data_IF_345389446524
#
_entry.id   IF_345389446524
#
_cell.length_a   1.000
_cell.length_b   1.000
_cell.length_c   1.000
_cell.angle_alpha   90.00
_cell.angle_beta   90.00
_cell.angle_gamma   90.00
#
_symmetry.space_group_name_H-M   'P 1'
#
loop_
_entity.id
_entity.type
_entity.pdbx_description
1 polymer ?
#
# COMPACT_ATOMS: atom_id res chain seq x y z
N UNK A 1 9.63 16.75 -9.73
CA UNK A 1 8.74 15.59 -9.71
C UNK A 1 8.91 14.63 -8.32
N UNK A 2 10.14 14.55 -8.04
CA UNK A 2 10.78 13.66 -7.07
C UNK A 2 9.63 13.63 -5.87
N UNK A 3 10.40 15.15 -5.64
CA UNK A 3 9.80 15.77 -4.16
C UNK A 3 8.87 15.44 -3.93
N UNK A 4 7.43 15.80 -4.78
CA UNK A 4 5.98 16.08 -4.68
C UNK A 4 5.60 14.54 -4.57
N UNK A 5 6.35 13.20 -5.56
CA UNK A 5 5.74 11.83 -4.76
C UNK A 5 6.17 11.21 -3.48
N UNK A 6 7.72 11.86 -3.15
CA UNK A 6 8.26 11.31 -1.91
C UNK A 6 7.16 12.06 -0.96
N UNK A 7 6.73 13.60 -0.91
CA UNK A 7 6.10 13.64 0.24
C UNK A 7 4.21 12.94 0.29
N UNK A 8 4.13 12.55 -1.21
CA UNK A 8 2.82 11.99 -1.74
C UNK A 8 2.86 10.37 -0.56
N UNK A 9 3.71 9.57 -1.38
CA UNK A 9 4.08 8.16 -0.71
C UNK A 9 4.24 8.39 1.21
N UNK A 10 5.07 9.43 1.51
CA UNK A 10 5.33 9.52 3.22
C UNK A 10 3.77 9.60 3.66
N UNK A 11 2.90 11.04 3.25
CA UNK A 11 1.31 10.64 3.74
C UNK A 11 0.84 9.97 3.41
N UNK A 12 1.05 8.86 2.09
CA UNK A 12 0.29 8.08 2.59
C UNK A 12 0.41 6.92 3.20
N UNK A 13 1.57 6.70 3.43
CA UNK A 13 2.09 6.18 4.40
C UNK A 13 1.50 6.38 6.30
N UNK A 14 1.90 7.11 6.03
CA UNK A 14 1.27 8.02 7.37
C UNK A 14 -0.15 7.61 7.88
N UNK A 15 -1.05 8.03 6.70
CA UNK A 15 -2.63 7.42 6.56
C UNK A 15 -2.88 6.49 6.54
N UNK A 16 -2.31 4.96 6.35
CA UNK A 16 -2.18 3.61 5.94
C UNK A 16 -1.97 3.11 7.59
N UNK A 17 -1.01 3.75 8.26
CA UNK A 17 -0.54 3.74 9.57
C UNK A 17 -1.61 4.21 10.67
N UNK A 18 -2.40 5.31 10.31
CA UNK A 18 -3.35 5.91 10.87
C UNK A 18 -4.81 5.00 10.79
N UNK A 19 -5.05 3.99 9.42
CA UNK A 19 -6.29 3.34 9.95
C UNK A 19 -5.96 2.14 10.52
N UNK A 20 -4.80 1.42 10.41
CA UNK A 20 -4.39 0.57 10.95
C UNK A 20 -4.33 0.68 13.14
N UNK A 21 -4.04 1.96 13.24
CA UNK A 21 -4.42 2.12 14.63
C UNK A 21 -5.51 2.13 15.09
N UNK A 22 -6.72 2.47 14.19
CA UNK A 22 -8.00 2.48 14.78
C UNK A 22 -8.50 0.95 14.63
N UNK A 23 -8.16 0.15 13.70
CA UNK A 23 -8.51 -1.18 13.61
C UNK A 23 -8.19 -2.01 14.86
N UNK A 24 -6.80 -1.37 15.14
CA UNK A 24 -6.23 -2.37 16.01
C UNK A 24 -6.63 -1.65 17.15
N UNK A 25 -7.36 -0.48 17.44
CA UNK A 25 -7.58 -0.68 18.83
C UNK A 25 -9.62 -0.54 19.27
N UNK A 26 -10.36 -0.96 17.75
CA UNK A 26 -11.47 -1.51 18.05
C UNK A 26 -11.88 -2.91 18.43
N UNK A 27 -12.27 -3.23 19.28
CA UNK A 27 -12.93 -4.47 19.32
C UNK A 27 -13.86 -5.57 18.26
N UNK A 28 -14.64 -4.44 17.47
CA UNK A 28 -15.56 -4.97 16.56
C UNK A 28 -15.73 -4.00 15.37
N UNK A 29 -14.27 -3.77 15.00
CA UNK A 29 -14.06 -3.09 13.65
C UNK A 29 -14.78 -3.69 12.27
N UNK A 30 -15.90 -2.85 11.29
CA UNK A 30 -16.46 -3.32 10.49
C UNK A 30 -15.61 -3.96 9.66
N UNK A 31 -16.27 -5.38 9.17
CA UNK A 31 -15.63 -6.23 8.16
C UNK A 31 -15.24 -5.58 7.00
N UNK A 32 -16.57 -5.20 6.87
CA UNK A 32 -16.17 -4.44 5.53
C UNK A 32 -15.24 -3.29 4.95
N UNK A 33 -15.14 -2.85 5.83
CA UNK A 33 -13.99 -1.74 6.24
C UNK A 33 -12.66 -2.37 6.18
N UNK A 34 -12.48 -3.78 6.66
CA UNK A 34 -11.53 -4.27 6.70
C UNK A 34 -11.12 -4.71 4.98
N UNK A 35 -11.96 -5.35 4.73
CA UNK A 35 -11.80 -5.69 2.92
C UNK A 35 -11.45 -4.42 2.33
N UNK A 36 -12.15 -3.65 2.19
CA UNK A 36 -12.09 -2.17 1.61
C UNK A 36 -10.17 -2.04 1.70
N UNK A 37 -9.83 -2.07 3.03
CA UNK A 37 -8.40 -1.56 3.32
C UNK A 37 -7.09 -2.79 2.71
N UNK A 38 -7.70 -4.20 2.91
CA UNK A 38 -7.21 -5.31 2.05
C UNK A 38 -6.90 -5.06 0.64
N UNK A 39 -8.35 -4.66 0.10
CA UNK A 39 -7.88 -3.80 -1.52
C UNK A 39 -7.28 -2.90 -1.67
N UNK A 40 -7.06 -2.13 -1.13
CA UNK A 40 -6.34 -0.75 -1.45
C UNK A 40 -4.63 -1.29 -1.03
N UNK A 41 -4.24 -1.77 0.12
CA UNK A 41 -3.12 -2.27 0.24
C UNK A 41 -2.49 -3.65 -1.04
N UNK A 42 -3.39 -4.22 -1.21
CA UNK A 42 -2.92 -5.13 -2.40
C UNK A 42 -3.25 -4.27 -4.03
N UNK A 43 -3.80 -3.54 -4.25
CA UNK A 43 -3.77 -2.87 -5.74
C UNK A 43 -2.69 -1.76 -5.45
N UNK A 44 -2.33 -1.49 -4.03
CA UNK A 44 -1.05 -0.61 -4.65
C UNK A 44 0.29 -1.65 -4.55
N UNK A 45 0.14 -2.69 -4.10
CA UNK A 45 1.37 -3.82 -4.17
C UNK A 45 1.39 -4.14 -5.70
N UNK A 46 0.00 -4.57 -6.46
CA UNK A 46 -0.32 -4.73 -7.94
C UNK A 46 0.38 -3.91 -8.87
N UNK A 47 -0.04 -2.52 -8.40
CA UNK A 47 0.17 -1.39 -9.46
C UNK A 47 2.16 -1.54 -9.02
N UNK A 48 2.66 -1.60 -8.00
CA UNK A 48 4.24 -1.63 -8.09
C UNK A 48 4.85 -3.02 -8.86
N UNK A 49 4.34 -3.84 -8.13
CA UNK A 49 4.70 -5.08 -9.11
C UNK A 49 4.53 -5.19 -10.81
N UNK A 50 3.14 -4.57 -11.30
CA UNK A 50 3.44 -4.37 -13.10
C UNK A 50 4.65 -3.33 -13.28
N UNK A 51 4.95 -2.47 -12.45
CA UNK A 51 6.12 -1.51 -12.81
C UNK A 51 7.14 -2.09 -12.59
N UNK A 52 7.43 -3.33 -12.00
CA UNK A 52 8.51 -3.52 -12.09
C UNK A 52 8.59 -5.00 -13.10
N UNK A 53 7.79 -4.54 -14.06
CA UNK A 53 7.80 -5.76 -15.22
C UNK A 53 7.29 -7.42 -14.68
N UNK A 54 6.85 -7.45 -13.43
CA UNK A 54 6.51 -8.80 -12.95
C UNK A 54 4.85 -9.18 -13.41
N UNK A 55 5.02 -10.99 -14.19
CA UNK A 55 3.22 -10.99 -14.21
C UNK A 55 2.68 -11.01 -12.52
N UNK A 56 1.31 -10.56 -12.51
CA UNK A 56 0.79 -11.46 -11.68
C UNK A 56 -0.76 -12.06 -12.06
N UNK A 57 -1.16 -13.08 -11.54
CA UNK A 57 -2.24 -13.88 -11.84
C UNK A 57 -3.59 -13.00 -11.64
N UNK A 58 -4.30 -12.80 -13.16
CA UNK A 58 -4.97 -11.40 -12.88
C UNK A 58 -5.98 -11.30 -12.37
N UNK A 59 -6.55 -12.12 -11.39
CA UNK A 59 -7.52 -12.37 -10.46
C UNK A 59 -7.61 -12.54 -8.76
N UNK A 60 -7.04 -11.69 -8.21
CA UNK A 60 -8.26 -11.19 -7.25
C UNK A 60 -7.45 -10.03 -6.75
N UNK A 61 -8.26 -8.82 -6.44
CA UNK A 61 -7.77 -7.84 -5.74
C UNK A 61 -8.45 -7.83 -4.56
N UNK A 62 -9.16 -8.36 -4.28
CA UNK A 62 -10.47 -8.63 -3.08
C UNK A 62 -10.33 -10.04 -2.19
N UNK A 63 -9.10 -10.42 -2.12
CA UNK A 63 -8.80 -11.86 -1.10
C UNK A 63 -8.56 -10.66 0.24
N UNK A 64 -9.30 -10.88 1.31
CA UNK A 64 -9.07 -10.30 2.90
C UNK A 64 -7.94 -11.15 3.43
N UNK A 65 -7.06 -9.45 3.89
CA UNK A 65 -5.57 -9.71 4.93
C UNK A 65 -5.82 -9.78 6.11
N UNK A 66 -5.06 -10.23 6.82
CA UNK A 66 -5.09 -10.00 8.49
C UNK A 66 -4.30 -9.13 8.67
N UNK A 67 -4.80 -8.40 9.51
CA UNK A 67 -4.06 -6.87 10.36
C UNK A 67 -2.85 -6.94 10.61
N UNK A 68 -2.14 -8.41 10.88
CA UNK A 68 -0.50 -7.69 10.77
C UNK A 68 0.12 -8.37 9.44
N UNK A 69 -1.07 -8.50 8.33
CA UNK A 69 -0.75 -8.60 6.82
C UNK A 69 -0.82 -7.09 6.76
N UNK A 70 -1.91 -6.11 6.96
CA UNK A 70 -1.89 -5.12 7.11
C UNK A 70 -0.53 -4.04 7.40
N UNK A 71 0.32 -4.23 8.33
CA UNK A 71 1.70 -3.99 8.46
C UNK A 71 2.56 -3.97 7.82
N UNK A 72 2.73 -5.31 7.51
CA UNK A 72 3.76 -5.80 6.52
C UNK A 72 3.92 -5.31 5.19
N UNK A 73 2.35 -5.06 4.94
CA UNK A 73 2.00 -4.88 3.38
C UNK A 73 2.18 -2.89 2.84
N UNK A 74 1.89 -2.34 4.14
CA UNK A 74 2.08 -0.55 3.85
C UNK A 74 3.85 -0.70 4.02
N UNK A 75 4.78 -1.33 4.69
CA UNK A 75 5.79 -1.01 5.17
C UNK A 75 6.60 -1.42 3.49
N UNK A 76 5.90 -2.33 3.00
CA UNK A 76 6.63 -3.29 1.92
C UNK A 76 5.89 -2.17 0.98
N UNK A 77 5.02 -1.76 0.73
CA UNK A 77 4.30 -0.96 -0.48
C UNK A 77 4.99 0.48 -0.31
N UNK A 78 5.55 1.27 0.89
CA UNK A 78 6.11 2.49 0.99
C UNK A 78 7.34 2.03 0.79
N UNK A 79 8.02 1.65 1.11
CA UNK A 79 9.53 0.81 0.54
C UNK A 79 9.83 1.08 -0.87
N UNK A 80 8.80 -0.16 -1.78
CA UNK A 80 9.16 0.08 -2.57
C UNK A 80 8.29 1.31 -3.12
N UNK A 81 7.76 1.80 -3.15
CA UNK A 81 7.34 3.44 -3.92
C UNK A 81 8.51 4.58 -4.07
N UNK A 82 8.59 4.37 -2.37
CA UNK A 82 10.05 5.49 -1.84
C UNK A 82 11.44 5.05 -3.08
N UNK A 83 11.91 3.72 -3.07
CA UNK A 83 12.80 3.38 -3.88
C UNK A 83 12.75 3.16 -5.48
N UNK A 84 11.28 3.36 -5.81
CA UNK A 84 10.75 3.61 -7.74
C UNK A 84 11.00 5.28 -7.34
N UNK A 85 10.87 6.01 -6.41
CA UNK A 85 10.49 7.61 -6.67
C UNK A 85 12.29 8.10 -6.82
N UNK A 86 12.87 7.25 -5.61
CA UNK A 86 14.55 7.79 -5.76
C UNK A 86 15.47 7.49 -6.58
N UNK A 87 14.95 5.98 -7.40
CA UNK A 87 15.63 5.94 -8.38
C UNK A 87 14.90 6.40 -10.01
N UNK A 88 13.73 7.11 -9.87
CA UNK A 88 13.53 7.50 -11.46
C UNK A 88 14.78 8.56 -11.70
N UNK A 89 14.66 8.44 -13.17
CA UNK A 89 15.53 9.30 -13.92
C UNK A 89 14.85 11.08 -14.12
N UNK A 90 15.23 11.90 -13.64
CA UNK A 90 14.50 13.53 -13.80
C UNK A 90 14.81 13.64 -15.05
N UNK A 91 14.65 12.55 -16.50
CA UNK A 91 14.52 13.35 -17.41
C UNK A 91 13.07 14.53 -18.28
N UNK A 92 14.19 15.53 -18.33
CA UNK A 92 13.55 16.38 -18.74
C UNK A 92 13.12 16.86 -20.11
#
# INVERSE_FOLDING_TARGET
MKEYFTKLFEYNNWANNKILEIILSEINFPQNALKYFSHLLIAEKTWMTRIKGKEIPSNDFWYEISPNEFQELIKENTNDYLELIKNSNEKY
#
